data_IF_823288078905
#
_entry.id   IF_823288078905
#
_cell.length_a   1.000
_cell.length_b   1.000
_cell.length_c   1.000
_cell.angle_alpha   90.00
_cell.angle_beta   90.00
_cell.angle_gamma   90.00
#
_symmetry.space_group_name_H-M   'P 1'
#
loop_
_entity.id
_entity.type
_entity.pdbx_description
1 polymer ?
#
# COMPACT_ATOMS: atom_id res chain seq x y z
N UNK A 1 72.66 49.75 -31.93
CA UNK A 1 73.55 49.42 -30.54
C UNK A 1 72.27 49.55 -28.98
N UNK A 2 73.09 50.39 -28.44
CA UNK A 2 72.02 49.19 -26.79
C UNK A 2 71.08 49.70 -26.40
N UNK A 3 70.05 49.31 -25.76
CA UNK A 3 69.88 49.92 -24.62
C UNK A 3 68.16 51.02 -24.81
N UNK A 4 67.45 50.95 -23.37
CA UNK A 4 66.67 50.00 -22.75
C UNK A 4 65.12 50.74 -22.23
N UNK A 5 65.16 50.24 -21.01
CA UNK A 5 63.65 50.07 -20.28
C UNK A 5 62.78 50.34 -20.91
N UNK A 6 61.09 50.28 -20.36
CA UNK A 6 60.92 49.52 -19.14
C UNK A 6 59.63 50.09 -18.92
N UNK A 7 58.52 49.73 -18.12
CA UNK A 7 57.88 48.25 -17.61
C UNK A 7 56.55 47.86 -18.61
N UNK A 8 55.70 47.20 -17.74
CA UNK A 8 55.94 46.82 -16.26
C UNK A 8 54.87 45.33 -16.27
N UNK A 9 54.85 44.38 -15.20
CA UNK A 9 52.92 43.97 -15.05
C UNK A 9 52.56 42.49 -15.62
N UNK A 10 53.05 41.72 -14.90
CA UNK A 10 52.46 40.20 -14.97
C UNK A 10 52.66 38.77 -13.79
N UNK A 11 51.59 38.92 -13.33
CA UNK A 11 51.50 37.86 -12.28
C UNK A 11 50.74 36.32 -12.22
N UNK A 12 51.95 35.93 -12.01
CA UNK A 12 51.16 34.10 -12.29
C UNK A 12 50.47 34.06 -10.68
N UNK A 13 49.19 33.30 -11.19
CA UNK A 13 48.03 32.63 -10.32
C UNK A 13 48.90 30.91 -9.91
N UNK A 14 49.19 30.84 -8.46
CA UNK A 14 49.55 29.96 -8.21
C UNK A 14 48.74 28.40 -7.85
N UNK A 15 48.86 27.20 -8.16
CA UNK A 15 47.77 26.10 -8.17
C UNK A 15 47.81 26.01 -6.94
N UNK A 16 46.71 25.41 -5.80
CA UNK A 16 47.53 25.44 -4.09
C UNK A 16 46.76 23.75 -4.48
N UNK A 17 46.91 22.81 -3.65
CA UNK A 17 47.16 21.82 -3.71
C UNK A 17 46.97 21.62 -2.19
N UNK A 18 45.37 21.00 -1.36
CA UNK A 18 45.32 20.54 0.01
C UNK A 18 44.42 18.96 -0.14
N UNK A 19 45.34 18.36 0.36
CA UNK A 19 44.75 16.68 0.67
C UNK A 19 43.77 16.79 1.87
N UNK A 20 42.96 15.95 1.84
CA UNK A 20 41.94 15.64 3.21
C UNK A 20 42.46 14.15 3.49
N UNK A 21 43.11 13.77 4.51
CA UNK A 21 43.67 12.41 5.27
C UNK A 21 42.31 12.03 6.02
N UNK A 22 42.11 10.44 5.78
CA UNK A 22 41.11 10.04 6.64
C UNK A 22 41.63 9.99 8.17
N UNK A 23 40.49 9.69 9.50
CA UNK A 23 41.29 9.75 10.38
C UNK A 23 40.26 9.01 11.07
N UNK A 24 40.61 7.64 11.94
CA UNK A 24 39.99 6.82 12.89
C UNK A 24 40.08 6.41 14.14
N UNK A 25 39.16 6.97 15.23
CA UNK A 25 39.31 6.57 16.91
C UNK A 25 39.52 5.00 16.87
N UNK A 26 40.89 4.54 17.77
CA UNK A 26 41.30 3.76 18.08
C UNK A 26 41.24 3.89 19.85
N UNK A 27 41.16 2.39 20.26
CA UNK A 27 41.66 2.32 21.63
C UNK A 27 42.55 3.40 22.34
N UNK A 28 41.93 3.94 23.30
CA UNK A 28 42.86 4.35 24.35
C UNK A 28 42.40 3.24 25.77
N UNK A 29 43.53 2.60 26.27
CA UNK A 29 43.57 2.03 27.54
C UNK A 29 43.77 2.32 29.28
N UNK A 30 43.67 2.44 29.84
CA UNK A 30 44.13 2.94 31.16
C UNK A 30 44.03 1.66 32.49
N UNK A 31 44.66 1.61 33.46
CA UNK A 31 44.83 0.72 34.25
C UNK A 31 44.46 1.21 35.57
N UNK A 32 44.39 0.03 36.50
CA UNK A 32 44.34 0.01 37.94
C UNK A 32 45.02 1.31 38.77
N UNK A 33 45.30 1.87 39.85
CA UNK A 33 44.57 1.18 41.17
C UNK A 33 44.71 2.01 42.24
N UNK A 34 44.30 1.63 43.87
CA UNK A 34 43.08 0.88 44.41
C UNK A 34 41.96 1.48 45.39
N UNK A 35 41.36 0.80 46.04
CA UNK A 35 40.48 0.74 47.17
C UNK A 35 39.02 1.13 47.20
N UNK A 36 38.15 0.54 47.41
CA UNK A 36 37.95 0.07 49.03
C UNK A 36 37.12 -1.40 49.28
N UNK A 37 37.23 -1.95 50.03
CA UNK A 37 36.53 -3.53 50.41
C UNK A 37 35.20 -3.34 51.22
N UNK A 38 34.57 -4.41 50.22
CA UNK A 38 33.60 -4.57 51.49
C UNK A 38 33.21 -6.25 50.83
N UNK A 39 33.09 -7.21 51.69
CA UNK A 39 32.82 -8.38 51.57
C UNK A 39 31.55 -8.88 51.24
N UNK A 40 30.88 -9.61 49.96
CA UNK A 40 29.78 -10.37 50.28
C UNK A 40 29.85 -11.93 49.71
N UNK A 41 29.44 -12.70 50.63
CA UNK A 41 29.57 -14.05 50.22
C UNK A 41 29.19 -14.60 48.77
N UNK A 42 29.38 -15.67 48.23
CA UNK A 42 29.16 -16.42 46.61
C UNK A 42 27.91 -16.82 47.33
N UNK A 43 27.09 -17.06 46.02
CA UNK A 43 25.54 -17.91 46.02
C UNK A 43 25.79 -19.19 46.00
N UNK A 44 25.04 -20.44 46.74
CA UNK A 44 25.20 -22.00 46.80
C UNK A 44 25.33 -22.12 45.08
N UNK A 45 26.29 -23.36 44.22
CA UNK A 45 26.17 -24.14 43.47
C UNK A 45 24.55 -24.75 43.64
N UNK A 46 24.10 -24.38 42.02
CA UNK A 46 23.04 -24.84 41.15
C UNK A 46 22.89 -26.43 41.03
N UNK A 47 22.33 -27.74 41.45
CA UNK A 47 22.53 -29.06 41.00
C UNK A 47 22.31 -29.08 40.12
N UNK A 48 22.96 -30.17 39.25
CA UNK A 48 22.93 -29.87 37.45
C UNK A 48 22.14 -31.66 37.96
N UNK A 49 20.89 -31.27 37.43
CA UNK A 49 19.77 -32.20 37.50
C UNK A 49 20.14 -32.99 35.90
N UNK A 50 20.68 -34.30 35.87
CA UNK A 50 20.67 -35.22 34.74
C UNK A 50 19.19 -35.72 34.74
N UNK A 51 19.14 -35.32 33.40
CA UNK A 51 17.19 -35.55 32.68
C UNK A 51 18.20 -36.73 31.97
N UNK A 52 17.40 -37.91 32.97
CA UNK A 52 17.22 -39.57 32.18
C UNK A 52 16.48 -39.23 31.37
N UNK A 53 16.39 -38.67 29.52
CA UNK A 53 14.96 -39.33 28.89
C UNK A 53 14.89 -40.57 28.71
N UNK A 54 13.64 -41.10 28.77
CA UNK A 54 13.17 -42.45 28.48
C UNK A 54 11.97 -42.03 27.43
N UNK A 55 12.27 -42.99 26.71
CA UNK A 55 11.41 -43.06 25.00
C UNK A 55 10.27 -44.28 25.51
N UNK A 56 9.11 -43.50 25.59
CA UNK A 56 7.96 -44.47 25.99
C UNK A 56 7.12 -44.29 24.79
N UNK A 57 6.26 -45.53 25.04
CA UNK A 57 4.99 -45.88 24.58
C UNK A 57 3.56 -45.52 25.08
N UNK A 58 3.04 -44.27 25.05
CA UNK A 58 1.86 -43.75 25.74
C UNK A 58 0.77 -44.23 25.32
N UNK A 59 0.34 -45.23 26.03
CA UNK A 59 -1.49 -45.94 26.07
C UNK A 59 -2.07 -44.96 27.06
N UNK A 60 -3.61 -44.69 27.49
CA UNK A 60 -3.84 -44.51 28.48
C UNK A 60 -5.71 -44.04 28.00
N UNK A 61 -6.60 -44.22 28.91
CA UNK A 61 -7.70 -44.19 28.60
C UNK A 61 -7.91 -42.58 28.33
N UNK A 62 -9.23 -41.80 27.26
CA UNK A 62 -9.00 -40.71 27.14
C UNK A 62 -9.30 -39.34 28.14
N UNK A 63 -10.05 -39.89 29.23
CA UNK A 63 -9.85 -38.54 30.31
C UNK A 63 -8.66 -39.13 31.56
N UNK A 64 -7.41 -39.89 30.85
CA UNK A 64 -6.49 -39.62 31.91
C UNK A 64 -6.02 -38.07 31.30
N UNK A 65 -5.14 -37.19 32.57
CA UNK A 65 -4.41 -36.23 32.55
C UNK A 65 -3.03 -36.49 31.91
N UNK A 66 -2.59 -35.77 31.00
CA UNK A 66 -0.96 -36.04 30.76
C UNK A 66 0.13 -34.56 30.72
N UNK A 67 1.17 -34.72 31.06
CA UNK A 67 1.76 -33.48 31.36
C UNK A 67 2.67 -33.36 30.38
N UNK A 68 2.58 -31.90 29.81
CA UNK A 68 3.54 -31.61 28.58
C UNK A 68 4.46 -30.26 28.70
N UNK A 69 6.08 -30.47 28.55
CA UNK A 69 7.11 -29.70 28.65
C UNK A 69 7.28 -28.92 27.00
N UNK A 70 6.82 -27.82 26.53
CA UNK A 70 7.09 -27.66 24.84
C UNK A 70 7.76 -26.46 25.68
N UNK A 71 9.23 -27.05 24.87
CA UNK A 71 10.36 -25.91 25.35
C UNK A 71 10.27 -24.73 26.37
N UNK A 72 10.66 -25.69 27.87
CA UNK A 72 10.17 -25.03 29.33
C UNK A 72 8.98 -24.42 29.84
N UNK A 73 7.81 -24.79 28.60
CA UNK A 73 6.24 -24.11 29.24
C UNK A 73 5.60 -25.39 29.20
N UNK A 74 5.11 -25.71 30.64
CA UNK A 74 4.70 -26.46 31.28
C UNK A 74 2.89 -26.53 31.27
N UNK A 75 2.59 -27.55 30.40
CA UNK A 75 1.06 -27.55 30.30
C UNK A 75 0.10 -28.70 31.00
N UNK A 76 -1.34 -28.55 31.13
CA UNK A 76 -1.77 -30.22 31.82
C UNK A 76 -3.26 -30.16 30.54
N UNK A 77 -3.15 -31.16 30.13
CA UNK A 77 -4.61 -31.30 29.45
C UNK A 77 -4.82 -33.13 29.29
N UNK A 78 -6.19 -32.99 28.42
CA UNK A 78 -6.31 -34.83 28.53
C UNK A 78 -5.97 -35.59 27.35
N UNK A 79 -5.93 -36.66 27.60
CA UNK A 79 -5.27 -38.08 26.02
C UNK A 79 -6.39 -37.18 25.27
N UNK A 80 -7.93 -37.49 25.56
CA UNK A 80 -9.26 -36.95 24.76
C UNK A 80 -9.20 -35.88 23.61
N UNK A 81 -8.48 -34.76 24.32
CA UNK A 81 -8.17 -33.33 23.61
C UNK A 81 -7.04 -33.52 23.00
N UNK A 82 -6.09 -34.27 22.97
CA UNK A 82 -4.82 -34.72 22.07
C UNK A 82 -4.69 -35.85 20.84
N UNK A 83 -6.64 -36.26 20.97
CA UNK A 83 -6.83 -37.39 19.99
C UNK A 83 -7.96 -36.94 19.40
N UNK A 84 -8.47 -36.14 19.47
CA UNK A 84 -9.89 -35.45 19.12
C UNK A 84 -10.15 -35.15 17.97
N UNK A 85 -8.85 -34.87 16.97
CA UNK A 85 -8.85 -34.25 15.65
C UNK A 85 -7.19 -35.45 15.43
N UNK A 86 -7.43 -35.18 14.13
CA UNK A 86 -6.22 -35.80 13.09
C UNK A 86 -4.85 -34.86 13.33
N UNK A 87 -3.69 -35.08 13.62
CA UNK A 87 -2.65 -34.23 13.79
C UNK A 87 -1.57 -35.10 14.33
N UNK A 88 -0.41 -34.53 14.58
CA UNK A 88 1.10 -34.72 15.08
C UNK A 88 0.68 -35.59 16.64
N UNK A 89 0.01 -34.87 17.49
CA UNK A 89 -0.57 -35.40 18.92
C UNK A 89 -1.13 -36.58 18.91
N UNK A 90 -2.20 -36.48 18.02
CA UNK A 90 -2.78 -37.50 18.07
C UNK A 90 -1.73 -39.00 17.88
N UNK A 91 -0.84 -38.60 17.14
CA UNK A 91 -0.06 -39.57 16.75
C UNK A 91 0.65 -40.16 17.75
N UNK A 92 1.42 -39.34 18.49
CA UNK A 92 2.34 -39.09 19.74
C UNK A 92 1.44 -40.12 20.91
N UNK A 93 0.42 -39.75 21.27
CA UNK A 93 -0.89 -40.03 21.80
C UNK A 93 -1.23 -41.43 21.26
N UNK A 94 -1.12 -42.08 20.35
CA UNK A 94 -1.93 -43.40 19.75
C UNK A 94 -0.44 -44.55 19.97
N UNK A 95 0.41 -44.52 20.77
CA UNK A 95 1.63 -45.49 21.77
C UNK A 95 2.02 -45.80 20.00
N UNK A 96 1.92 -44.89 18.55
CA UNK A 96 2.50 -45.30 17.32
C UNK A 96 3.74 -44.76 17.29
N UNK A 97 3.93 -43.90 17.96
CA UNK A 97 5.05 -43.20 18.14
C UNK A 97 5.82 -43.37 19.25
N UNK A 98 7.57 -43.47 19.66
CA UNK A 98 7.94 -42.59 21.11
C UNK A 98 8.01 -41.81 20.95
N UNK A 99 7.53 -41.01 22.44
CA UNK A 99 8.18 -39.96 23.15
C UNK A 99 8.70 -39.99 24.17
N UNK A 100 9.87 -38.79 24.25
CA UNK A 100 10.15 -38.62 25.33
C UNK A 100 9.73 -37.80 26.62
N UNK A 101 10.52 -38.88 27.76
CA UNK A 101 10.10 -38.27 28.80
C UNK A 101 10.79 -37.78 30.22
N UNK A 102 11.15 -37.27 30.89
CA UNK A 102 11.43 -37.15 32.50
C UNK A 102 11.49 -37.65 33.49
N UNK A 103 12.00 -37.50 33.99
CA UNK A 103 12.27 -38.19 35.75
C UNK A 103 10.12 -37.87 36.59
N UNK A 104 9.97 -36.85 35.92
CA UNK A 104 9.08 -36.85 36.63
C UNK A 104 7.39 -37.10 35.83
N UNK A 105 7.77 -37.64 34.70
CA UNK A 105 6.62 -37.70 33.97
C UNK A 105 6.37 -36.98 33.10
N UNK A 106 6.91 -35.46 32.53
CA UNK A 106 6.49 -34.59 31.57
C UNK A 106 7.08 -34.97 30.29
N UNK A 107 6.01 -34.93 29.39
CA UNK A 107 6.28 -35.59 27.70
C UNK A 107 7.27 -33.97 27.29
N UNK A 108 8.40 -34.22 26.44
CA UNK A 108 9.14 -33.45 26.19
C UNK A 108 8.60 -33.04 24.76
N UNK A 109 8.41 -31.54 24.38
CA UNK A 109 8.66 -31.46 23.00
C UNK A 109 9.80 -30.33 22.81
N UNK A 110 10.09 -30.10 21.67
CA UNK A 110 11.93 -29.16 21.57
C UNK A 110 11.05 -28.44 20.47
N UNK A 111 9.61 -27.22 20.89
CA UNK A 111 9.00 -26.09 20.32
C UNK A 111 8.91 -25.05 21.11
N UNK A 112 8.56 -23.89 20.28
CA UNK A 112 8.00 -23.05 21.55
C UNK A 112 6.66 -22.91 22.32
N UNK A 113 6.83 -22.75 23.47
CA UNK A 113 5.17 -23.06 24.22
C UNK A 113 4.64 -21.74 24.11
N UNK A 114 5.04 -20.62 23.34
CA UNK A 114 4.82 -19.34 23.46
C UNK A 114 2.83 -19.00 22.57
N UNK A 115 2.69 -19.77 21.86
CA UNK A 115 1.52 -20.34 21.07
C UNK A 115 0.89 -21.77 20.84
N UNK A 116 1.36 -22.30 22.40
CA UNK A 116 0.89 -23.88 21.92
C UNK A 116 -0.61 -23.39 23.01
N UNK A 117 -1.08 -22.67 24.15
CA UNK A 117 -2.10 -22.82 24.63
C UNK A 117 -3.14 -22.18 23.64
N UNK A 118 -2.80 -21.92 22.44
CA UNK A 118 -4.24 -21.43 21.72
C UNK A 118 -4.73 -22.82 20.96
N UNK A 119 -3.14 -23.15 20.05
CA UNK A 119 -3.00 -24.90 19.88
C UNK A 119 -4.60 -25.72 20.55
N UNK A 120 -3.93 -25.45 22.00
CA UNK A 120 -4.54 -26.63 22.96
C UNK A 120 -6.05 -26.18 23.42
N UNK A 121 -6.43 -24.87 23.34
CA UNK A 121 -8.11 -24.23 23.17
C UNK A 121 -8.76 -24.56 21.94
N UNK A 122 -8.14 -24.49 20.90
CA UNK A 122 -8.63 -25.09 19.58
C UNK A 122 -8.49 -26.41 19.51
N UNK A 123 -7.89 -27.30 20.11
CA UNK A 123 -8.17 -28.43 20.56
C UNK A 123 -9.16 -29.23 20.98
N UNK A 124 -9.62 -28.13 22.19
CA UNK A 124 -10.70 -27.93 23.07
C UNK A 124 -11.82 -27.69 22.05
N UNK A 125 -11.85 -26.17 21.75
CA UNK A 125 -13.31 -26.07 21.40
C UNK A 125 -13.59 -25.77 19.84
N UNK A 126 -12.59 -25.91 19.04
CA UNK A 126 -12.69 -26.41 17.88
C UNK A 126 -13.03 -24.84 16.52
N UNK A 127 -12.16 -23.95 17.32
CA UNK A 127 -12.52 -22.73 17.12
C UNK A 127 -11.24 -21.74 18.12
N UNK A 128 -10.90 -20.78 17.62
CA UNK A 128 -10.12 -19.74 18.76
C UNK A 128 -9.82 -18.78 18.21
N UNK A 129 -10.13 -17.39 18.94
CA UNK A 129 -9.65 -15.86 18.44
C UNK A 129 -8.20 -16.52 17.87
N UNK A 130 -8.15 -15.67 16.77
CA UNK A 130 -6.55 -15.32 16.20
C UNK A 130 -5.83 -14.00 17.02
N UNK A 131 -4.78 -13.81 16.77
CA UNK A 131 -4.18 -12.71 17.08
C UNK A 131 -4.09 -11.62 16.32
N UNK A 132 -3.61 -10.25 17.00
CA UNK A 132 -4.21 -8.89 16.22
C UNK A 132 -2.42 -9.18 14.77
N UNK A 133 -2.09 -9.02 16.07
CA UNK A 133 -0.11 -8.67 15.68
C UNK A 133 -0.15 -9.78 14.07
N UNK A 134 0.71 -9.62 13.07
CA UNK A 134 0.93 -10.40 12.18
C UNK A 134 1.71 -11.46 12.26
N UNK A 135 2.69 -10.44 13.31
CA UNK A 135 3.84 -11.28 13.32
C UNK A 135 3.38 -12.73 14.35
N UNK A 136 2.21 -12.55 15.53
CA UNK A 136 2.17 -13.51 16.17
C UNK A 136 1.00 -14.55 15.25
N UNK A 137 0.72 -14.22 14.34
CA UNK A 137 -0.39 -15.12 13.69
C UNK A 137 0.84 -15.91 12.62
N UNK A 138 1.91 -15.71 12.02
CA UNK A 138 3.02 -15.94 11.45
C UNK A 138 3.74 -17.23 12.35
N UNK A 139 4.31 -16.83 13.34
CA UNK A 139 4.64 -17.53 14.77
C UNK A 139 3.45 -19.00 14.87
N UNK A 140 2.60 -18.01 15.31
CA UNK A 140 1.11 -19.30 15.70
C UNK A 140 1.09 -20.36 14.17
N UNK A 141 1.25 -19.69 12.95
CA UNK A 141 1.30 -20.40 11.73
C UNK A 141 1.89 -21.58 11.70
N UNK A 142 3.15 -21.40 11.82
CA UNK A 142 4.23 -22.12 12.04
C UNK A 142 4.47 -23.13 13.03
N UNK A 143 3.73 -22.69 14.47
CA UNK A 143 3.49 -24.11 15.25
C UNK A 143 2.56 -24.83 14.53
N UNK A 144 1.39 -24.69 14.13
CA UNK A 144 0.26 -24.99 13.61
C UNK A 144 0.78 -25.75 12.14
N UNK A 145 1.46 -25.55 11.78
CA UNK A 145 2.19 -26.45 10.59
C UNK A 145 2.87 -27.96 11.28
N UNK A 146 3.73 -27.37 12.12
CA UNK A 146 4.30 -28.30 12.60
C UNK A 146 3.39 -29.03 13.56
N UNK A 147 2.98 -28.90 14.82
CA UNK A 147 1.41 -29.97 15.17
C UNK A 147 0.27 -30.99 14.18
N UNK A 148 0.59 -30.20 12.66
CA UNK A 148 -0.10 -30.62 11.17
C UNK A 148 -1.72 -30.55 11.87
N UNK A 149 -2.19 -29.18 12.29
CA UNK A 149 -3.59 -28.90 12.71
C UNK A 149 -3.82 -27.84 11.40
N UNK A 150 -4.00 -28.47 10.42
CA UNK A 150 -4.42 -27.73 9.03
C UNK A 150 -5.28 -26.54 8.87
N UNK A 151 -6.49 -26.79 9.73
CA UNK A 151 -7.35 -25.86 10.08
C UNK A 151 -7.24 -24.89 10.85
N UNK A 152 -5.85 -24.57 11.53
CA UNK A 152 -5.22 -23.04 12.17
C UNK A 152 -4.92 -22.89 10.97
N UNK A 153 -3.91 -23.21 10.17
CA UNK A 153 -3.47 -22.57 9.13
C UNK A 153 -3.94 -22.57 8.16
N UNK A 154 -4.93 -22.80 7.61
CA UNK A 154 -5.85 -21.93 6.88
C UNK A 154 -6.87 -20.73 7.29
N UNK A 155 -7.00 -20.69 8.43
CA UNK A 155 -7.23 -19.75 9.30
C UNK A 155 -6.24 -18.53 9.57
N UNK A 156 -5.21 -18.76 9.56
CA UNK A 156 -3.97 -18.04 9.78
C UNK A 156 -3.72 -17.53 8.28
N UNK A 157 -3.84 -18.16 7.14
CA UNK A 157 -3.70 -17.97 5.57
C UNK A 157 -4.27 -17.01 5.57
N UNK A 158 -6.18 -17.71 5.68
CA UNK A 158 -6.62 -16.45 5.13
C UNK A 158 -6.78 -14.82 6.09
N UNK A 159 -6.08 -14.92 7.06
CA UNK A 159 -5.93 -13.42 8.06
C UNK A 159 -4.49 -13.33 7.39
N UNK A 160 -3.77 -13.78 6.58
CA UNK A 160 -2.29 -13.34 6.43
C UNK A 160 -2.57 -12.67 4.86
N UNK A 161 -3.07 -13.60 4.09
CA UNK A 161 -3.82 -12.47 2.94
C UNK A 161 -4.44 -11.89 3.05
N UNK A 162 -6.03 -11.29 3.39
CA UNK A 162 -6.23 -10.34 4.08
C UNK A 162 -5.77 -8.95 4.28
N UNK A 163 -4.62 -9.55 5.51
CA UNK A 163 -3.87 -8.12 5.91
C UNK A 163 -2.59 -7.97 5.07
N UNK A 164 -2.66 -8.27 3.58
CA UNK A 164 -1.90 -7.73 2.64
C UNK A 164 -2.29 -6.76 1.85
N UNK A 165 -3.52 -6.75 1.99
CA UNK A 165 -4.88 -5.94 1.29
C UNK A 165 -4.39 -4.59 2.18
N UNK A 166 -4.55 -4.82 3.36
CA UNK A 166 -4.79 -4.27 4.57
C UNK A 166 -3.75 -2.56 5.10
N UNK A 167 -3.90 -1.81 4.33
CA UNK A 167 -4.22 -0.54 4.29
C UNK A 167 -2.76 0.22 5.23
N UNK A 168 -2.40 0.53 4.56
CA UNK A 168 -2.10 2.08 4.75
C UNK A 168 -2.58 2.76 3.50
N UNK A 169 -2.96 3.94 3.65
CA UNK A 169 -3.71 4.81 2.08
C UNK A 169 -2.65 6.29 1.42
N UNK A 170 -1.29 5.19 1.37
CA UNK A 170 -0.38 5.78 0.76
C UNK A 170 -0.77 6.35 -0.81
N UNK A 171 -0.97 7.34 -1.21
CA UNK A 171 -1.79 8.03 -2.09
C UNK A 171 -0.81 7.93 -3.51
N UNK A 172 -0.32 7.28 -4.06
CA UNK A 172 0.60 7.11 -5.05
C UNK A 172 0.68 7.54 -6.01
N UNK A 173 1.07 8.58 -6.07
CA UNK A 173 1.02 9.50 -7.57
C UNK A 173 1.97 9.61 -8.34
N UNK A 174 2.13 8.95 -9.46
CA UNK A 174 3.52 8.26 -10.51
C UNK A 174 3.70 9.76 -10.95
N UNK A 175 4.78 10.16 -11.28
CA UNK A 175 5.63 11.25 -11.85
C UNK A 175 6.14 10.67 -13.22
N UNK A 176 5.48 10.97 -14.43
CA UNK A 176 5.95 10.88 -15.94
C UNK A 176 7.22 11.35 -16.23
N UNK A 177 8.08 10.49 -16.80
CA UNK A 177 8.96 11.31 -17.61
C UNK A 177 9.60 11.12 -18.95
N UNK A 178 8.28 10.38 -19.71
CA UNK A 178 8.88 10.12 -21.25
C UNK A 178 6.84 9.72 -21.66
N UNK A 179 6.71 10.51 -22.47
CA UNK A 179 5.62 9.96 -23.54
C UNK A 179 5.21 8.54 -23.16
N UNK A 180 6.52 7.67 -23.55
CA UNK A 180 6.16 5.79 -23.59
C UNK A 180 5.45 5.29 -22.10
N UNK A 181 6.37 6.15 -21.07
CA UNK A 181 5.74 5.82 -19.72
C UNK A 181 4.57 5.78 -19.79
N UNK A 182 3.80 7.15 -20.28
CA UNK A 182 2.56 7.81 -20.15
C UNK A 182 1.35 6.51 -21.29
N UNK A 183 1.94 6.31 -22.41
CA UNK A 183 1.27 5.63 -22.68
C UNK A 183 1.17 3.83 -22.14
N UNK A 184 1.90 3.30 -21.46
CA UNK A 184 1.90 2.16 -20.77
C UNK A 184 1.27 2.03 -19.67
N UNK A 185 1.35 3.45 -18.93
CA UNK A 185 0.39 3.59 -17.76
C UNK A 185 -1.24 3.83 -18.15
N UNK A 186 -1.68 4.61 -19.15
CA UNK A 186 -2.68 4.30 -19.68
C UNK A 186 -2.97 3.33 -20.34
N UNK A 187 -2.51 2.35 -20.95
CA UNK A 187 -2.67 1.31 -21.56
C UNK A 187 -3.17 0.13 -20.65
N UNK A 188 -2.68 0.33 -19.64
CA UNK A 188 -2.29 -1.15 -18.79
C UNK A 188 -3.32 -0.48 -17.34
N UNK A 189 -3.51 0.54 -17.46
CA UNK A 189 -4.81 0.59 -15.98
C UNK A 189 -6.35 0.05 -16.31
N UNK A 190 -6.37 -0.57 -15.24
CA UNK A 190 -7.86 -0.79 -15.20
C UNK A 190 -8.89 0.02 -15.00
N UNK A 191 -8.24 1.29 -14.00
CA UNK A 191 -8.97 2.29 -13.57
C UNK A 191 -8.86 3.53 -14.32
N UNK A 192 -10.36 4.63 -14.32
CA UNK A 192 -9.96 5.82 -15.08
C UNK A 192 -9.10 6.46 -14.35
N UNK A 193 -8.17 7.24 -15.75
CA UNK A 193 -6.90 7.70 -15.46
C UNK A 193 -7.43 9.29 -15.31
N UNK A 194 -6.81 10.44 -14.62
CA UNK A 194 -6.37 11.58 -14.70
C UNK A 194 -4.86 12.00 -14.45
N UNK A 195 -4.46 13.08 -15.59
CA UNK A 195 -3.29 12.92 -15.94
C UNK A 195 -3.58 14.47 -15.73
N UNK A 196 -2.55 15.14 -14.86
CA UNK A 196 -2.00 16.48 -15.01
C UNK A 196 -0.97 16.73 -15.64
N UNK A 197 -0.56 17.24 -16.87
CA UNK A 197 0.48 18.08 -17.70
C UNK A 197 0.97 19.30 -16.77
N UNK A 198 2.07 19.26 -16.26
CA UNK A 198 2.20 20.94 -15.96
C UNK A 198 4.35 21.31 -16.57
N UNK A 199 4.25 22.37 -16.72
CA UNK A 199 5.79 22.85 -17.63
C UNK A 199 5.64 24.05 -16.64
N UNK A 200 6.44 24.20 -15.59
CA UNK A 200 6.67 25.72 -14.83
C UNK A 200 8.04 26.47 -15.69
N UNK A 201 8.82 25.42 -16.35
CA UNK A 201 9.85 25.87 -16.57
C UNK A 201 10.12 26.82 -17.89
N UNK A 202 8.92 26.16 -18.86
CA UNK A 202 8.49 27.11 -20.16
C UNK A 202 8.41 28.53 -19.91
N UNK A 203 9.46 29.06 -20.58
CA UNK A 203 9.39 30.74 -20.57
C UNK A 203 9.44 31.20 -22.09
N UNK A 204 8.62 30.47 -23.29
CA UNK A 204 8.77 30.93 -24.15
C UNK A 204 8.20 32.28 -24.82
N UNK A 205 7.48 32.62 -23.93
CA UNK A 205 6.82 34.12 -23.33
C UNK A 205 6.28 34.16 -22.32
N UNK A 206 6.49 35.65 -22.01
CA UNK A 206 6.03 36.12 -20.38
C UNK A 206 4.92 35.31 -20.05
N UNK A 207 4.60 35.18 -18.48
CA UNK A 207 3.66 35.03 -18.05
C UNK A 207 2.72 36.19 -17.55
N UNK A 208 0.90 36.30 -17.82
CA UNK A 208 0.66 37.36 -17.11
C UNK A 208 0.69 37.16 -15.21
N UNK A 209 0.70 38.48 -14.77
CA UNK A 209 0.78 38.57 -13.32
C UNK A 209 -0.37 37.38 -12.56
N UNK A 210 -1.47 36.47 -12.78
CA UNK A 210 -2.01 35.61 -12.17
C UNK A 210 -1.68 33.89 -13.13
N UNK A 211 -1.03 33.91 -13.51
CA UNK A 211 -0.44 32.91 -13.90
C UNK A 211 0.80 31.56 -13.02
N UNK A 212 1.61 32.24 -12.16
CA UNK A 212 1.85 31.49 -11.72
C UNK A 212 1.24 31.24 -9.79
N UNK A 213 -0.03 31.85 -9.51
CA UNK A 213 -1.18 31.54 -8.94
C UNK A 213 -1.91 30.41 -9.14
N UNK A 214 -2.27 30.61 -10.66
CA UNK A 214 -2.72 29.46 -11.14
C UNK A 214 -2.51 27.98 -11.61
N UNK A 215 -1.39 28.38 -11.51
CA UNK A 215 -0.55 27.02 -12.01
C UNK A 215 -0.36 25.88 -10.90
N UNK A 216 -0.22 26.76 -9.45
CA UNK A 216 -0.24 26.59 -8.31
C UNK A 216 -1.68 26.03 -7.25
N UNK A 217 -2.30 26.68 -8.07
CA UNK A 217 -3.89 26.09 -7.24
C UNK A 217 -4.49 24.55 -8.77
N UNK A 218 -4.23 24.91 -9.98
CA UNK A 218 -4.18 23.58 -10.82
C UNK A 218 -3.50 22.42 -9.96
N UNK A 219 -2.00 22.35 -9.30
CA UNK A 219 -1.14 21.22 -8.73
C UNK A 219 -1.96 21.41 -7.28
N UNK A 220 -2.10 22.42 -6.41
CA UNK A 220 -2.91 21.87 -5.26
C UNK A 220 -4.32 20.85 -5.16
N UNK A 221 -4.77 21.54 -6.62
CA UNK A 221 -6.47 20.88 -6.93
C UNK A 221 -6.29 19.57 -6.87
N UNK A 222 -5.04 19.09 -7.66
CA UNK A 222 -4.83 17.84 -8.34
C UNK A 222 -4.74 16.90 -7.17
N UNK A 223 -3.56 17.42 -6.06
CA UNK A 223 -3.56 16.85 -5.01
C UNK A 223 -4.49 16.84 -3.72
N UNK A 224 -5.19 17.51 -3.82
CA UNK A 224 -6.79 17.37 -3.14
C UNK A 224 -7.42 16.14 -4.05
N UNK A 225 -7.55 16.19 -5.21
CA UNK A 225 -8.47 15.18 -5.91
C UNK A 225 -7.60 13.75 -5.83
N UNK A 226 -6.28 13.78 -5.73
CA UNK A 226 -5.97 12.56 -5.65
C UNK A 226 -5.97 11.48 -4.38
N UNK A 227 -5.97 12.54 -3.22
CA UNK A 227 -6.29 12.17 -2.20
C UNK A 227 -7.71 11.51 -2.07
N UNK A 228 -8.81 12.34 -2.62
CA UNK A 228 -10.29 12.10 -2.00
C UNK A 228 -10.70 10.94 -2.94
N UNK A 229 -10.29 10.86 -4.37
CA UNK A 229 -10.58 9.97 -5.24
C UNK A 229 -9.76 8.53 -5.00
N UNK A 230 -9.10 8.34 -4.37
CA UNK A 230 -7.59 7.56 -4.23
C UNK A 230 -8.36 5.99 -4.07
N UNK A 231 -7.87 4.76 -4.86
CA UNK A 231 -8.43 3.51 -4.97
C UNK A 231 -8.93 3.64 -6.25
N UNK A 232 -9.80 4.90 -6.27
CA UNK A 232 -10.68 4.52 -7.44
C UNK A 232 -10.16 5.33 -8.49
N UNK A 233 -9.69 6.18 -8.76
CA UNK A 233 -9.23 6.85 -9.69
C UNK A 233 -7.38 6.53 -10.00
N UNK A 234 -6.92 6.47 -11.13
CA UNK A 234 -5.46 6.95 -11.19
C UNK A 234 -5.09 8.12 -11.45
N UNK A 235 -4.52 8.92 -10.77
CA UNK A 235 -3.57 10.37 -10.71
C UNK A 235 -2.71 10.38 -10.94
N UNK A 236 -2.21 11.28 -12.15
CA UNK A 236 -0.47 11.08 -12.52
C UNK A 236 -0.24 12.56 -12.86
N UNK A 237 1.13 12.88 -12.69
CA UNK A 237 1.42 14.18 -12.82
C UNK A 237 2.43 13.55 -13.89
N UNK A 238 2.54 14.76 -14.90
CA UNK A 238 3.72 14.46 -16.26
C UNK A 238 4.08 15.88 -16.07
N UNK A 239 5.16 15.86 -16.30
CA UNK A 239 6.79 16.66 -15.90
C UNK A 239 7.35 16.58 -17.76
N UNK A 240 6.78 15.63 -18.25
CA UNK A 240 7.95 15.61 -19.53
C UNK A 240 7.73 16.92 -20.40
N UNK A 241 9.22 17.17 -21.02
CA UNK A 241 9.68 19.07 -21.80
C UNK A 241 9.12 19.15 -22.72
N UNK A 242 7.55 18.99 -22.96
CA UNK A 242 6.52 19.19 -23.90
C UNK A 242 6.72 20.99 -23.81
N UNK A 243 5.97 21.43 -25.27
CA UNK A 243 5.56 22.69 -25.06
C UNK A 243 4.25 23.09 -24.22
N UNK A 244 3.63 22.21 -23.74
CA UNK A 244 2.27 22.57 -22.94
C UNK A 244 2.59 22.34 -21.02
N UNK A 245 1.86 24.01 -20.92
CA UNK A 245 2.24 24.62 -20.00
C UNK A 245 1.72 24.08 -18.06
N UNK A 246 0.01 23.90 -19.01
CA UNK A 246 -0.58 23.28 -17.92
C UNK A 246 -2.32 22.84 -18.63
N UNK A 247 -2.12 21.58 -18.08
CA UNK A 247 -3.27 20.55 -19.20
C UNK A 247 -3.80 19.48 -18.42
N UNK A 248 -5.44 19.27 -18.15
CA UNK A 248 -5.68 18.09 -17.89
C UNK A 248 -6.44 17.59 -18.91
N UNK A 249 -5.78 15.62 -18.45
CA UNK A 249 -6.29 14.55 -19.78
C UNK A 249 -7.14 13.58 -18.61
N UNK A 250 -8.52 13.61 -18.98
CA UNK A 250 -9.02 12.26 -18.40
C UNK A 250 -9.40 11.13 -19.23
N UNK A 251 -9.12 10.35 -19.14
CA UNK A 251 -8.70 8.90 -19.65
C UNK A 251 -9.99 7.68 -19.10
N UNK A 252 -11.19 7.24 -19.89
CA UNK A 252 -11.78 5.89 -19.55
C UNK A 252 -11.50 4.93 -20.54
N UNK A 253 -11.23 3.50 -19.81
CA UNK A 253 -11.40 2.80 -20.62
C UNK A 253 -10.11 3.00 -21.16
N UNK A 254 -9.28 2.97 -21.03
CA UNK A 254 -7.63 3.41 -21.59
C UNK A 254 -7.92 4.54 -23.11
N UNK A 255 -8.91 5.03 -23.06
CA UNK A 255 -9.18 6.32 -24.25
C UNK A 255 -9.46 7.46 -23.28
N UNK A 256 -8.70 8.94 -23.98
CA UNK A 256 -9.19 9.59 -23.72
C UNK A 256 -10.55 10.63 -23.79
N UNK A 257 -11.48 10.53 -22.85
CA UNK A 257 -12.49 11.05 -22.69
C UNK A 257 -12.91 12.36 -22.86
N UNK A 258 -12.40 13.47 -22.27
CA UNK A 258 -12.11 14.84 -21.68
C UNK A 258 -10.58 15.03 -21.75
N UNK A 259 -10.61 16.88 -21.89
CA UNK A 259 -9.25 17.69 -21.99
C UNK A 259 -9.47 19.06 -21.68
N UNK A 260 -8.69 19.57 -20.71
CA UNK A 260 -9.43 21.21 -20.32
C UNK A 260 -7.28 21.11 -20.20
N UNK A 261 -7.23 22.07 -21.51
CA UNK A 261 -5.83 23.02 -21.53
C UNK A 261 -6.40 24.30 -21.13
N UNK A 262 -5.60 24.82 -19.43
CA UNK A 262 -5.49 25.41 -18.94
C UNK A 262 -4.68 27.16 -18.97
N UNK A 263 -4.50 26.79 -20.42
CA UNK A 263 -3.20 27.49 -21.39
C UNK A 263 -3.73 28.28 -22.35
N UNK A 264 -3.49 29.94 -22.49
CA UNK A 264 -3.64 30.54 -23.65
C UNK A 264 -2.96 31.64 -23.87
N UNK A 265 -2.85 32.28 -25.15
CA UNK A 265 -1.72 33.33 -25.72
C UNK A 265 -2.43 34.38 -25.64
N UNK A 266 -1.96 35.51 -24.94
CA UNK A 266 -2.96 36.51 -24.91
C UNK A 266 -1.86 37.86 -25.33
N UNK A 267 -1.98 38.56 -26.72
CA UNK A 267 -1.66 39.52 -27.19
C UNK A 267 -1.96 40.58 -26.53
N UNK A 268 -0.61 41.46 -25.93
CA UNK A 268 -0.66 42.45 -25.49
C UNK A 268 0.12 43.58 -26.20
N UNK A 269 -0.18 45.18 -26.55
CA UNK A 269 0.05 46.04 -27.19
C UNK A 269 1.84 46.01 -27.62
N UNK A 270 2.71 45.19 -26.02
CA UNK A 270 4.05 45.31 -26.47
C UNK A 270 4.50 43.65 -26.56
N UNK A 271 3.77 42.84 -26.50
CA UNK A 271 4.09 41.40 -26.29
C UNK A 271 3.27 40.08 -26.34
N UNK A 272 3.78 39.14 -27.14
CA UNK A 272 2.72 37.91 -26.49
C UNK A 272 2.94 37.45 -25.34
N UNK A 273 2.14 37.09 -24.55
CA UNK A 273 2.22 36.75 -22.94
C UNK A 273 1.29 35.10 -23.00
N UNK A 274 1.93 34.72 -22.11
CA UNK A 274 1.14 33.26 -21.50
C UNK A 274 0.36 33.82 -20.35
N UNK A 275 -0.61 33.09 -20.53
CA UNK A 275 -2.31 33.10 -19.98
C UNK A 275 -2.33 31.68 -18.85
N UNK A 276 -2.01 31.23 -17.85
CA UNK A 276 -2.92 30.11 -17.61
C UNK A 276 -3.74 30.37 -16.66
N UNK A 277 -5.11 29.93 -16.78
CA UNK A 277 -6.44 29.63 -16.07
C UNK A 277 -6.39 28.42 -14.97
N UNK A 278 -7.44 29.08 -13.98
CA UNK A 278 -7.69 27.57 -13.37
C UNK A 278 -9.42 27.43 -13.12
N UNK A 279 -10.15 26.70 -14.33
CA UNK A 279 -11.38 26.24 -14.21
C UNK A 279 -11.68 24.95 -13.17
N UNK A 280 -11.70 25.54 -12.59
CA UNK A 280 -12.00 25.10 -11.25
C UNK A 280 -13.05 24.08 -11.18
N UNK A 281 -14.51 24.51 -11.73
CA UNK A 281 -15.73 23.83 -11.87
C UNK A 281 -15.88 22.60 -12.97
N UNK A 282 -15.45 23.13 -13.92
CA UNK A 282 -14.80 22.24 -14.84
C UNK A 282 -13.43 20.98 -14.68
N UNK A 283 -12.81 21.52 -13.82
CA UNK A 283 -11.71 20.29 -13.50
C UNK A 283 -12.38 18.97 -13.01
N UNK A 284 -13.54 19.69 -11.69
CA UNK A 284 -14.55 19.03 -10.93
C UNK A 284 -15.32 17.93 -11.86
N UNK A 285 -16.20 18.90 -12.07
CA UNK A 285 -16.78 18.08 -13.64
C UNK A 285 -16.66 16.80 -14.19
N UNK A 286 -15.33 17.22 -15.35
CA UNK A 286 -14.92 16.05 -15.77
C UNK A 286 -14.13 15.17 -14.75
N UNK A 287 -13.76 15.17 -13.58
CA UNK A 287 -13.05 14.45 -12.59
C UNK A 287 -14.17 13.67 -12.05
N UNK A 288 -15.57 14.16 -11.67
CA UNK A 288 -16.75 13.00 -11.78
C UNK A 288 -17.13 12.46 -12.58
N UNK A 289 -17.17 13.05 -14.09
CA UNK A 289 -17.29 12.37 -15.66
C UNK A 289 -16.40 10.72 -15.38
N UNK A 290 -15.16 10.79 -15.15
CA UNK A 290 -14.25 10.34 -15.39
C UNK A 290 -14.88 9.02 -13.87
N UNK A 291 -15.68 8.97 -13.19
CA UNK A 291 -15.77 7.85 -12.53
C UNK A 291 -17.50 7.35 -13.24
N UNK A 292 -17.43 7.54 -14.53
CA UNK A 292 -18.42 6.46 -15.07
C UNK A 292 -17.93 5.23 -16.08
N UNK A 293 -16.30 5.68 -15.49
CA UNK A 293 -15.16 4.20 -16.61
C UNK A 293 -14.82 3.51 -15.52
N UNK A 294 -15.28 3.56 -14.02
CA UNK A 294 -14.56 3.03 -13.20
C UNK A 294 -15.20 1.41 -13.57
N UNK A 295 -14.51 0.40 -13.45
CA UNK A 295 -15.27 -1.18 -13.21
C UNK A 295 -15.69 -1.43 -12.02
N UNK A 296 -16.29 -1.70 -12.04
CA UNK A 296 -16.92 -2.60 -11.44
C UNK A 296 -17.24 -3.83 -11.30
N UNK A 297 -16.16 -4.53 -10.06
CA UNK A 297 -16.04 -5.81 -9.89
C UNK A 297 -17.48 -6.69 -10.06
N UNK A 298 -17.94 -7.25 -11.07
CA UNK A 298 -19.13 -8.01 -11.19
C UNK A 298 -19.79 -8.59 -9.52
N UNK A 299 -20.37 -8.19 -9.06
CA UNK A 299 -20.48 -8.64 -7.73
C UNK A 299 -22.43 -8.09 -6.66
N UNK A 300 -22.84 -7.01 -7.99
CA UNK A 300 -24.01 -6.92 -7.61
C UNK A 300 -24.82 -7.23 -9.39
N UNK A 301 -25.27 -7.54 -9.85
CA UNK A 301 -26.07 -8.31 -10.83
C UNK A 301 -27.38 -8.25 -11.09
N UNK A 302 -27.89 -7.40 -10.55
CA UNK A 302 -29.30 -7.10 -11.10
C UNK A 302 -29.07 -6.25 -12.31
N UNK A 303 -29.73 -6.85 -13.36
CA UNK A 303 -29.22 -6.57 -15.23
C UNK A 303 -30.63 -5.47 -15.36
N UNK A 304 -32.03 -5.06 -13.98
CA UNK A 304 -32.88 -4.40 -14.38
C UNK A 304 -32.07 -2.83 -14.41
N UNK A 305 -31.39 -2.32 -13.98
CA UNK A 305 -30.94 -1.23 -13.74
C UNK A 305 -30.72 -0.65 -15.20
N UNK A 306 -29.51 -1.42 -15.82
CA UNK A 306 -28.48 -1.05 -16.98
C UNK A 306 -30.13 -0.94 -18.17
N UNK A 307 -30.98 -1.24 -18.06
CA UNK A 307 -32.23 -1.37 -19.12
C UNK A 307 -32.56 0.56 -18.83
N UNK A 308 -32.59 0.59 -17.60
CA UNK A 308 -33.02 2.27 -17.48
C UNK A 308 -32.40 3.52 -17.89
N UNK A 309 -31.15 3.03 -17.67
CA UNK A 309 -29.98 4.18 -18.49
C UNK A 309 -29.92 4.43 -19.97
N UNK A 310 -29.87 3.40 -20.03
CA UNK A 310 -30.27 3.03 -22.02
C UNK A 310 -31.33 3.54 -22.39
N UNK A 311 -32.39 3.80 -21.69
CA UNK A 311 -33.46 4.41 -22.40
C UNK A 311 -33.55 5.95 -22.17
N UNK A 312 -32.99 6.62 -21.80
CA UNK A 312 -32.74 7.88 -21.25
C UNK A 312 -31.82 8.92 -22.69
N UNK A 313 -30.78 7.72 -22.49
CA UNK A 313 -29.87 8.38 -23.85
C UNK A 313 -30.14 8.64 -25.14
N UNK A 314 -30.74 7.49 -25.48
CA UNK A 314 -31.63 7.34 -26.92
C UNK A 314 -32.49 8.67 -26.98
N UNK A 315 -33.28 9.71 -26.27
CA UNK A 315 -34.14 10.43 -26.10
C UNK A 315 -33.65 11.77 -26.54
N UNK A 316 -32.94 12.03 -27.83
CA UNK A 316 -32.27 12.91 -28.69
C UNK A 316 -33.48 14.04 -28.46
N UNK A 317 -33.08 15.58 -28.40
CA UNK A 317 -34.53 16.45 -28.47
C UNK A 317 -34.87 16.34 -29.94
N UNK A 318 -36.03 16.03 -30.16
CA UNK A 318 -36.41 16.16 -31.01
C UNK A 318 -37.42 18.03 -31.94
N UNK A 319 -36.17 18.37 -32.94
CA UNK A 319 -36.73 19.49 -33.18
C UNK A 319 -37.88 19.86 -33.64
N UNK A 320 -39.21 20.65 -32.97
CA UNK A 320 -40.06 21.56 -33.49
C UNK A 320 -40.15 22.16 -35.09
N UNK A 321 -40.92 21.46 -36.00
CA UNK A 321 -41.00 22.45 -37.34
C UNK A 321 -41.65 22.36 -37.66
N UNK A 322 -42.67 23.73 -37.54
CA UNK A 322 -44.50 23.67 -38.03
C UNK A 322 -43.90 24.23 -39.41
N UNK A 323 -44.98 23.02 -40.12
CA UNK A 323 -44.93 23.36 -41.98
C UNK A 323 -46.77 23.09 -41.72
N UNK A 324 -47.47 23.73 -42.44
CA UNK A 324 -49.39 23.81 -42.42
C UNK A 324 -49.27 22.36 -43.75
N UNK A 325 -50.91 21.94 -43.64
CA UNK A 325 -51.00 21.55 -44.58
C UNK A 325 -52.37 21.60 -44.35
N UNK A 326 -53.31 22.49 -45.31
CA UNK A 326 -54.46 22.91 -45.14
C UNK A 326 -55.32 21.26 -45.70
N UNK A 327 -57.16 21.31 -45.41
CA UNK A 327 -57.95 20.68 -46.13
C UNK A 327 -59.37 20.87 -45.56
N UNK A 328 -60.27 20.71 -45.94
CA UNK A 328 -61.44 22.06 -46.14
C UNK A 328 -62.74 21.84 -46.08
N UNK A 329 -63.65 22.66 -45.83
CA UNK A 329 -64.99 23.35 -45.83
C UNK A 329 -65.48 21.93 -44.52
N UNK A 330 -67.01 22.36 -44.54
CA UNK A 330 -68.01 23.94 -44.51
C UNK A 330 -69.26 23.62 -43.50
N UNK A 331 -69.90 25.05 -43.59
CA UNK A 331 -71.23 25.03 -42.83
C UNK A 331 -71.52 25.89 -41.75
N UNK A 332 -71.29 27.22 -41.68
CA UNK A 332 -72.21 28.26 -41.57
C UNK A 332 -72.90 28.63 -40.02
N UNK A 333 -73.23 29.88 -40.17
CA UNK A 333 -74.15 30.47 -39.17
C UNK A 333 -73.86 30.46 -37.33
N UNK A 334 -73.51 31.99 -37.36
CA UNK A 334 -74.58 33.06 -37.12
C UNK A 334 -75.13 32.79 -35.78
N UNK A 335 -75.54 33.08 -34.24
CA UNK A 335 -75.52 35.16 -34.22
C UNK A 335 -74.69 35.34 -32.92
N UNK A 336 -74.41 36.08 -32.25
CA UNK A 336 -75.11 37.55 -32.34
C UNK A 336 -74.13 38.41 -32.11
#
# INVERSE_FOLDING_TARGET
MSADAGASGSTNVVAATSGVMANSPRLVQAACSPANAVAISPPPSVPTTSTCTAAVKIRGAPSKYVKLNVGGSLFYTTIDTLTKQDNMLRAMFSGRMEVLTDSEGWILIDRSGKHFGIILNYLRDGHIPLPESVQEVEELMAEAKYYLVQSIVEQCNKVLLNKKDEFYPVCRIPVITSQREAQMLISNSAKPVVKLVYNRQNNKYSYTSNSDDNILKNIEMFDKLSVRFNGRVTFVKDVFVNEEICCWSFFGHTRKVAEISCTSIVYTSEKKQTKVEFPEARILEETLNVLLYERHTENESDPAVLRQIGSLVAAGPSSCSDEDEDHPRDIRLRKT
#
